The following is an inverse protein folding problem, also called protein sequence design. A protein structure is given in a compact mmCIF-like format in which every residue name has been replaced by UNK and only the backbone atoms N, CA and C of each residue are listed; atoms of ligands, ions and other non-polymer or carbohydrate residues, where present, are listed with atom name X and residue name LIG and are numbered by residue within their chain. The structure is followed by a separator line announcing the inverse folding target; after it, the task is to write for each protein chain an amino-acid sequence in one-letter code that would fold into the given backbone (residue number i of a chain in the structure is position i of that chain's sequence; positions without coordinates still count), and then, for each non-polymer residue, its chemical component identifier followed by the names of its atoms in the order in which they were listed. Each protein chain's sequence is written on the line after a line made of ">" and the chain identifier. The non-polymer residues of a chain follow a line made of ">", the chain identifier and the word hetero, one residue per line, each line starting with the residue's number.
data_IF_849333103577
#
_entry.id   IF_849333103577
#
_cell.length_a   1.000
_cell.length_b   1.000
_cell.length_c   1.000
_cell.angle_alpha   90.00
_cell.angle_beta   90.00
_cell.angle_gamma   90.00
#
_symmetry.space_group_name_H-M   'P 1'
#
loop_
_entity.id
_entity.type
_entity.pdbx_description
1 polymer ?
#
# COMPACT_ATOMS: atom_id res chain seq x y z
N UNK A 1 -25.23 4.92 10.83
CA UNK A 1 -24.60 4.56 9.50
C UNK A 1 -23.49 6.08 9.49
N UNK A 2 -22.05 5.76 9.47
CA UNK A 2 -21.19 6.94 9.81
C UNK A 2 -20.73 7.20 8.29
N UNK A 3 -20.64 8.15 7.52
CA UNK A 3 -20.18 8.68 6.59
C UNK A 3 -19.03 8.52 6.72
N UNK A 4 -18.14 7.76 5.34
CA UNK A 4 -16.46 7.80 5.76
C UNK A 4 -15.73 8.93 5.69
N UNK A 5 -14.70 9.17 7.11
CA UNK A 5 -13.72 10.55 6.85
C UNK A 5 -13.80 10.56 5.50
N UNK A 6 -12.95 11.66 5.09
CA UNK A 6 -12.49 12.03 4.33
C UNK A 6 -10.82 11.39 3.85
N UNK A 7 -10.11 10.94 4.99
CA UNK A 7 -9.48 10.13 5.03
C UNK A 7 -9.33 8.97 4.54
N UNK A 8 -10.44 8.31 4.78
CA UNK A 8 -10.42 6.73 4.45
C UNK A 8 -10.81 6.64 2.91
N UNK A 9 -11.68 7.89 2.75
CA UNK A 9 -11.63 8.03 0.71
C UNK A 9 -10.43 7.97 0.20
N UNK A 10 -9.61 9.07 0.88
CA UNK A 10 -8.63 8.89 0.26
C UNK A 10 -7.18 8.04 0.55
N UNK A 11 -7.29 7.33 1.37
CA UNK A 11 -6.77 6.10 1.31
C UNK A 11 -6.38 4.76 0.59
N UNK A 12 -7.97 4.90 0.46
CA UNK A 12 -8.26 3.59 -0.20
C UNK A 12 -8.29 4.13 -2.06
N UNK A 13 -8.16 5.46 -2.45
CA UNK A 13 -7.73 5.59 -3.63
C UNK A 13 -6.56 5.84 -3.66
N UNK A 14 -5.53 6.35 -3.18
CA UNK A 14 -3.99 6.05 -2.99
C UNK A 14 -3.38 4.23 -3.19
N UNK A 15 -4.45 3.97 -2.74
CA UNK A 15 -4.04 2.19 -2.27
C UNK A 15 -4.66 1.60 -3.48
N UNK A 16 -5.64 1.94 -4.37
CA UNK A 16 -5.77 1.65 -5.56
C UNK A 16 -4.88 1.84 -6.63
N UNK A 17 -4.74 3.30 -6.77
CA UNK A 17 -3.61 3.73 -7.53
C UNK A 17 -1.98 2.86 -7.40
N UNK A 18 -1.59 2.25 -6.39
CA UNK A 18 -0.90 1.32 -5.94
C UNK A 18 -1.22 0.28 -7.03
N UNK A 19 -2.02 -0.65 -6.40
CA UNK A 19 -2.45 -1.73 -7.02
C UNK A 19 -2.40 -1.87 -8.54
N UNK A 20 -2.88 -0.92 -9.39
CA UNK A 20 -2.80 -0.61 -10.42
C UNK A 20 -1.34 -0.35 -11.11
N UNK A 21 -0.55 0.40 -10.68
CA UNK A 21 0.90 0.11 -10.68
C UNK A 21 1.37 -1.00 -10.74
N UNK A 22 1.19 -1.61 -9.35
CA UNK A 22 1.97 -2.94 -9.47
C UNK A 22 1.30 -3.96 -10.58
N UNK A 23 0.62 -3.80 -10.59
CA UNK A 23 -0.40 -4.45 -11.95
C UNK A 23 -0.08 -4.38 -13.36
N UNK A 24 0.52 -3.30 -13.75
CA UNK A 24 1.10 -2.47 -14.67
C UNK A 24 2.29 -2.72 -15.13
N UNK A 25 3.30 -3.23 -13.97
CA UNK A 25 4.36 -3.92 -13.75
C UNK A 25 4.80 -5.25 -13.64
N UNK A 26 3.42 -6.42 -13.99
CA UNK A 26 3.44 -7.67 -13.89
C UNK A 26 3.32 -8.11 -12.62
N UNK A 27 2.83 -7.23 -11.63
CA UNK A 27 2.94 -8.02 -9.76
C UNK A 27 1.24 -8.08 -9.72
N UNK A 28 0.93 -9.02 -9.38
CA UNK A 28 -0.39 -9.27 -9.19
C UNK A 28 -0.75 -9.36 -7.75
N UNK A 29 -1.56 -8.55 -6.91
CA UNK A 29 -1.99 -8.32 -5.81
C UNK A 29 -3.12 -9.33 -5.69
N UNK A 30 -3.36 -9.87 -4.43
CA UNK A 30 -4.12 -11.35 -4.01
C UNK A 30 -4.56 -10.56 -2.85
N UNK A 31 -4.67 -10.01 -2.15
CA UNK A 31 -5.00 -9.58 -1.06
C UNK A 31 -4.51 -8.15 -0.59
N UNK A 32 -5.60 -7.14 -0.21
CA UNK A 32 -5.29 -5.96 0.37
C UNK A 32 -5.67 -5.88 2.24
N UNK A 33 -5.54 -5.90 2.79
CA UNK A 33 -5.56 -5.55 4.47
C UNK A 33 -5.04 -4.04 4.63
N UNK A 34 -6.89 -3.46 5.48
CA UNK A 34 -6.20 -1.64 5.61
C UNK A 34 -7.07 -1.99 6.66
N UNK A 35 -6.00 -1.07 7.73
CA UNK A 35 -6.09 -0.80 9.18
C UNK A 35 -6.76 0.74 9.48
N UNK A 36 -8.46 1.03 9.22
CA UNK A 36 -8.61 2.59 9.38
C UNK A 36 -9.56 2.86 10.89
N UNK A 37 -9.37 2.01 11.59
CA UNK A 37 -9.96 1.87 13.19
C UNK A 37 -9.51 2.79 13.79
N UNK A 38 -7.43 2.68 13.45
CA UNK A 38 -6.84 3.63 14.59
C UNK A 38 -6.67 4.99 14.00
N UNK A 39 -6.96 5.89 15.13
CA UNK A 39 -6.95 7.19 14.63
C UNK A 39 -5.08 7.11 14.17
N UNK A 40 -5.30 7.85 13.09
CA UNK A 40 -3.72 8.03 12.47
C UNK A 40 -2.42 7.57 13.25
N UNK A 41 -1.53 6.55 12.57
CA UNK A 41 -1.36 6.43 11.27
C UNK A 41 -1.89 5.11 10.71
N UNK A 42 -3.04 5.43 9.77
CA UNK A 42 -3.75 4.18 8.78
C UNK A 42 -2.72 3.50 8.60
N UNK A 43 -2.93 2.65 8.63
CA UNK A 43 -1.81 0.95 8.23
C UNK A 43 -2.46 0.02 6.64
N UNK A 44 -1.51 -0.02 5.72
CA UNK A 44 -1.99 -1.75 4.75
C UNK A 44 -1.33 -1.99 4.63
N UNK A 45 -1.57 -3.63 4.03
CA UNK A 45 -0.79 -4.35 3.50
C UNK A 45 -1.40 -5.32 2.61
N UNK A 46 -0.57 -5.29 1.35
CA UNK A 46 -0.45 -5.71 -0.05
C UNK A 46 0.50 -7.10 -0.07
N UNK A 47 -0.38 -8.59 -0.06
CA UNK A 47 0.26 -9.63 -0.54
C UNK A 47 0.12 -9.38 -2.31
N UNK A 48 1.26 -10.18 -2.30
CA UNK A 48 1.17 -10.31 -4.37
C UNK A 48 1.21 -11.72 -4.25
N UNK A 49 0.69 -12.49 -5.41
CA UNK A 49 0.34 -14.12 -5.77
C UNK A 49 1.91 -14.78 -5.87
N UNK A 50 3.26 -14.18 -5.66
CA UNK A 50 4.12 -14.36 -5.87
C UNK A 50 4.41 -14.68 -4.07
N UNK A 51 3.82 -14.52 -3.11
CA UNK A 51 3.46 -14.58 -1.68
C UNK A 51 4.28 -13.38 -0.60
N UNK A 52 5.19 -12.33 -1.85
CA UNK A 52 5.83 -11.18 -1.11
C UNK A 52 4.21 -10.39 -0.35
N UNK A 53 4.90 -9.76 0.99
CA UNK A 53 3.99 -8.58 1.64
C UNK A 53 4.42 -7.44 1.88
N UNK A 54 3.81 -6.57 1.37
CA UNK A 54 4.44 -5.54 1.01
C UNK A 54 3.25 -4.53 2.02
N UNK A 55 4.01 -3.77 3.04
CA UNK A 55 3.75 -2.96 4.40
C UNK A 55 3.50 -1.46 4.38
N UNK A 56 2.10 -1.01 4.47
CA UNK A 56 2.54 0.74 3.79
C UNK A 56 1.61 1.13 5.68
N UNK A 57 2.47 1.84 6.01
CA UNK A 57 2.24 3.10 7.19
C UNK A 57 2.15 4.42 6.56
N UNK A 58 1.26 5.44 7.20
CA UNK A 58 0.74 6.61 6.23
C UNK A 58 2.26 7.46 6.60
N UNK A 59 2.45 7.52 7.75
CA UNK A 59 3.41 8.15 7.77
C UNK A 59 5.09 7.70 8.13
N UNK A 60 5.75 6.65 7.57
CA UNK A 60 6.23 5.80 7.31
C UNK A 60 6.80 5.35 5.88
N UNK A 61 5.63 5.18 4.98
CA UNK A 61 5.61 4.66 3.93
C UNK A 61 5.64 3.43 3.52
N UNK A 62 5.92 2.98 2.32
CA UNK A 62 6.49 1.53 1.77
C UNK A 62 7.17 0.58 2.59
N UNK A 63 6.86 -0.80 2.75
CA UNK A 63 7.96 -1.67 3.03
C UNK A 63 8.45 -2.91 2.46
N UNK A 64 9.24 -3.92 2.47
CA UNK A 64 9.25 -5.28 2.53
C UNK A 64 9.32 -6.19 3.66
N UNK A 65 10.01 -4.98 4.86
CA UNK A 65 10.52 -6.38 5.91
C UNK A 65 12.42 -5.66 5.92
N UNK A 66 13.07 -5.68 4.49
CA UNK A 66 14.24 -5.07 4.46
C UNK A 66 14.50 -4.07 3.43
N UNK A 67 13.49 -3.62 3.39
CA UNK A 67 13.84 -2.27 2.52
C UNK A 67 12.25 -1.58 3.07
N UNK A 68 12.45 0.10 3.48
CA UNK A 68 11.70 1.30 3.42
C UNK A 68 11.76 2.24 2.41
N UNK A 69 10.73 2.67 1.95
CA UNK A 69 10.82 3.92 0.96
C UNK A 69 9.58 4.49 1.86
N UNK A 70 10.17 6.29 1.79
CA UNK A 70 9.79 7.10 3.08
C UNK A 70 8.11 7.34 1.78
N UNK A 71 7.65 8.58 3.52
CA UNK A 71 5.94 8.18 2.86
C UNK A 71 5.27 8.63 1.66
N UNK A 72 5.91 9.51 1.00
CA UNK A 72 5.77 9.94 -0.12
C UNK A 72 6.11 9.36 -1.45
N UNK A 73 6.67 8.16 -1.77
CA UNK A 73 6.48 7.21 -2.74
C UNK A 73 5.71 7.20 -3.91
N UNK A 74 6.02 8.26 -4.80
CA UNK A 74 5.21 7.70 -5.65
C UNK A 74 4.92 6.64 -6.16
N UNK A 75 3.41 6.29 -6.70
CA UNK A 75 3.15 4.87 -6.96
C UNK A 75 3.67 3.85 -7.71
N UNK A 76 4.73 4.29 -8.47
CA UNK A 76 5.90 3.51 -9.41
C UNK A 76 6.81 3.14 -8.72
N UNK A 77 7.27 3.88 -7.22
CA UNK A 77 8.27 3.57 -6.57
C UNK A 77 7.86 2.04 -5.88
N UNK A 78 6.90 1.96 -6.03
CA UNK A 78 6.62 0.65 -5.06
C UNK A 78 6.50 -0.65 -5.75
N UNK A 79 6.29 -0.69 -6.98
CA UNK A 79 6.40 -1.54 -7.95
C UNK A 79 7.69 -2.40 -7.76
N UNK A 80 9.15 -1.23 -7.93
CA UNK A 80 10.55 -1.34 -7.40
C UNK A 80 10.87 -2.26 -5.96
N UNK A 81 9.65 -2.12 -5.05
CA UNK A 81 9.81 -3.05 -4.08
C UNK A 81 9.37 -4.43 -4.23
N UNK A 82 8.80 -4.69 -4.95
CA UNK A 82 7.70 -5.55 -5.30
C UNK A 82 8.59 -6.48 -6.46
N UNK A 83 9.37 -5.56 -7.02
CA UNK A 83 10.37 -6.79 -8.23
C UNK A 83 11.68 -7.10 -7.47
N UNK A 84 12.45 -6.08 -7.38
CA UNK A 84 13.98 -6.09 -6.68
C UNK A 84 14.07 -6.80 -5.18
N UNK A 85 12.79 -7.18 -4.64
CA UNK A 85 12.79 -7.93 -3.27
C UNK A 85 13.30 -9.65 -3.06
#
# INVERSE_FOLDING_TARGET
>A
MQEPSSDAVSVIRYLDAVVEVLRSAGVSVVEVDVDLAAAAPVRAQLVTSAGRVLRWRQDLGWSTGARVIEPVSHPGAVARLAVDG
#
